data_IF_897548426710
#
_entry.id   IF_897548426710
#
_cell.length_a   1.000
_cell.length_b   1.000
_cell.length_c   1.000
_cell.angle_alpha   90.00
_cell.angle_beta   90.00
_cell.angle_gamma   90.00
#
_symmetry.space_group_name_H-M   'P 1'
#
loop_
_entity.id
_entity.type
_entity.pdbx_description
1 polymer ?
#
# COMPACT_ATOMS: atom_id res chain seq x y z
N UNK A 1 -34.09 -5.01 -39.18
CA UNK A 1 -34.63 -3.99 -39.23
C UNK A 1 -34.60 -3.50 -37.76
N UNK A 2 -34.58 -2.48 -37.80
CA UNK A 2 -34.30 -1.70 -36.81
C UNK A 2 -35.34 -0.29 -36.96
N UNK A 3 -36.51 -0.57 -35.66
CA UNK A 3 -37.67 0.48 -35.60
C UNK A 3 -37.22 1.35 -34.62
N UNK A 4 -37.05 2.62 -35.30
CA UNK A 4 -37.14 3.81 -34.55
C UNK A 4 -38.53 4.31 -33.47
N UNK A 5 -37.70 4.29 -32.24
CA UNK A 5 -38.35 4.04 -31.14
C UNK A 5 -39.07 6.22 -31.13
N UNK A 6 -40.46 6.55 -31.21
CA UNK A 6 -40.82 7.67 -31.46
C UNK A 6 -39.61 8.76 -30.18
N UNK A 7 -39.96 9.79 -30.31
CA UNK A 7 -39.64 11.15 -29.77
C UNK A 7 -40.30 11.39 -28.24
N UNK A 8 -40.83 10.85 -27.83
CA UNK A 8 -41.92 11.25 -26.90
C UNK A 8 -41.50 10.06 -24.89
N UNK A 9 -40.52 9.56 -25.42
CA UNK A 9 -40.37 9.08 -23.92
C UNK A 9 -38.91 9.43 -23.58
N UNK A 10 -38.29 10.46 -23.80
CA UNK A 10 -37.17 11.11 -23.55
C UNK A 10 -37.24 11.92 -22.31
N UNK A 11 -38.38 12.20 -21.73
CA UNK A 11 -38.51 13.39 -20.71
C UNK A 11 -38.66 12.74 -19.32
N UNK A 12 -38.45 10.95 -19.16
CA UNK A 12 -39.29 10.46 -17.56
C UNK A 12 -37.61 9.84 -17.24
N UNK A 13 -36.53 9.40 -17.52
CA UNK A 13 -35.22 9.07 -17.17
C UNK A 13 -34.08 9.77 -16.51
N UNK A 14 -34.60 10.88 -15.79
CA UNK A 14 -33.40 11.46 -15.18
C UNK A 14 -33.30 10.69 -13.79
N UNK A 15 -34.24 10.08 -12.91
CA UNK A 15 -34.31 9.50 -11.75
C UNK A 15 -34.18 8.26 -11.75
N UNK A 16 -34.53 7.57 -12.37
CA UNK A 16 -34.02 5.60 -12.05
C UNK A 16 -33.09 5.29 -12.82
N UNK A 17 -32.19 4.16 -11.96
CA UNK A 17 -31.33 3.10 -12.83
C UNK A 17 -32.14 2.37 -13.43
N UNK A 18 -32.12 1.38 -14.42
CA UNK A 18 -32.30 0.55 -15.09
C UNK A 18 -31.32 -0.33 -15.52
N UNK A 19 -31.16 -1.52 -13.84
CA UNK A 19 -30.32 -2.91 -14.17
C UNK A 19 -30.96 -4.27 -14.88
N UNK A 20 -30.86 -4.70 -15.93
CA UNK A 20 -30.92 -5.87 -16.37
C UNK A 20 -30.22 -6.52 -16.01
N UNK A 21 -30.43 -7.88 -15.39
CA UNK A 21 -29.59 -9.05 -14.93
C UNK A 21 -30.29 -10.25 -15.87
N UNK A 22 -29.12 -10.69 -16.70
CA UNK A 22 -29.27 -11.92 -17.16
C UNK A 22 -29.16 -12.93 -16.12
N UNK A 23 -30.36 -13.99 -15.85
CA UNK A 23 -30.26 -15.06 -15.15
C UNK A 23 -30.64 -16.37 -16.04
N UNK A 24 -30.15 -17.27 -16.29
CA UNK A 24 -30.30 -18.37 -16.95
C UNK A 24 -31.57 -19.12 -17.59
N UNK A 25 -32.92 -18.20 -17.25
CA UNK A 25 -33.99 -18.91 -17.47
C UNK A 25 -35.10 -17.41 -17.95
N UNK A 26 -34.80 -16.47 -17.83
CA UNK A 26 -35.60 -15.55 -18.21
C UNK A 26 -35.13 -13.96 -17.79
N UNK A 27 -35.70 -12.53 -18.38
CA UNK A 27 -35.09 -11.17 -18.89
C UNK A 27 -35.94 -10.88 -17.23
N UNK A 28 -35.43 -10.41 -16.04
CA UNK A 28 -36.17 -9.53 -14.84
C UNK A 28 -35.43 -8.30 -15.12
N UNK A 29 -36.22 -7.32 -15.06
CA UNK A 29 -36.33 -5.58 -15.09
C UNK A 29 -36.03 -5.64 -13.37
N UNK A 30 -35.41 -4.59 -12.89
CA UNK A 30 -35.63 -3.98 -11.74
C UNK A 30 -35.31 -2.57 -12.01
N UNK A 31 -35.87 -1.42 -11.32
CA UNK A 31 -36.30 -0.36 -11.37
C UNK A 31 -36.36 0.22 -9.97
N UNK A 32 -34.86 0.94 -10.02
CA UNK A 32 -34.40 1.40 -8.35
C UNK A 32 -34.82 3.00 -8.82
N UNK A 33 -35.79 3.55 -7.74
CA UNK A 33 -36.01 4.64 -7.14
C UNK A 33 -35.67 5.21 -6.04
N UNK A 34 -34.80 6.46 -5.39
CA UNK A 34 -34.93 6.60 -4.49
C UNK A 34 -35.48 6.55 -2.95
N UNK A 35 -36.82 5.85 -3.40
CA UNK A 35 -37.61 5.25 -2.02
C UNK A 35 -37.79 3.60 -2.51
N UNK A 36 -37.77 3.16 -3.42
CA UNK A 36 -38.20 1.89 -3.50
C UNK A 36 -37.60 0.58 -4.79
N UNK A 37 -37.29 -0.33 -4.48
CA UNK A 37 -37.12 -1.44 -5.29
C UNK A 37 -38.38 -2.29 -6.08
N UNK A 38 -38.68 -2.04 -7.26
CA UNK A 38 -39.71 -2.83 -8.08
C UNK A 38 -39.15 -4.27 -8.90
N UNK A 39 -39.38 -5.35 -8.94
CA UNK A 39 -38.73 -6.27 -9.88
C UNK A 39 -40.23 -6.84 -10.67
N UNK A 40 -40.03 -6.75 -11.70
CA UNK A 40 -41.35 -7.02 -12.66
C UNK A 40 -42.80 -6.31 -12.58
N UNK A 41 -42.60 -5.33 -11.49
CA UNK A 41 -44.23 -4.61 -11.20
C UNK A 41 -45.16 -5.60 -10.92
N UNK A 42 -44.95 -6.29 -9.95
CA UNK A 42 -45.30 -7.10 -8.98
C UNK A 42 -45.03 -7.47 -7.40
N UNK A 43 -43.65 -7.04 -6.76
CA UNK A 43 -43.92 -6.79 -5.86
C UNK A 43 -42.94 -5.38 -5.57
N UNK A 44 -43.00 -4.55 -4.37
CA UNK A 44 -42.65 -3.52 -4.13
C UNK A 44 -41.93 -3.63 -2.70
N UNK A 45 -40.94 -3.29 -2.20
CA UNK A 45 -40.01 -3.06 -1.18
C UNK A 45 -39.54 -1.45 -0.57
N UNK A 46 -40.44 -1.20 0.20
CA UNK A 46 -40.27 0.27 0.77
C UNK A 46 -38.59 0.07 1.33
N UNK A 47 -37.52 1.09 1.13
CA UNK A 47 -36.54 1.53 1.58
C UNK A 47 -36.63 2.76 2.75
N UNK A 48 -36.95 2.05 3.74
CA UNK A 48 -36.96 3.26 5.20
C UNK A 48 -35.67 3.67 5.16
N UNK A 49 -35.26 4.68 5.44
CA UNK A 49 -34.33 5.69 5.55
C UNK A 49 -34.23 6.10 7.44
N UNK A 50 -33.02 5.19 7.87
CA UNK A 50 -32.97 5.68 9.32
C UNK A 50 -33.03 7.28 9.47
N UNK A 51 -34.04 7.84 10.17
CA UNK A 51 -33.82 9.15 10.84
C UNK A 51 -32.19 9.32 11.71
N UNK A 52 -31.37 10.43 11.15
CA UNK A 52 -30.53 11.19 12.12
C UNK A 52 -31.24 11.58 13.18
N UNK A 53 -31.55 10.66 14.43
CA UNK A 53 -31.93 11.32 15.77
C UNK A 53 -30.55 11.37 16.29
N UNK A 54 -29.75 12.13 17.22
CA UNK A 54 -29.01 12.41 18.32
C UNK A 54 -29.44 11.56 19.52
N UNK A 55 -28.29 11.20 19.79
CA UNK A 55 -28.37 10.00 20.93
C UNK A 55 -27.19 11.03 21.98
N UNK A 56 -28.35 11.01 22.87
CA UNK A 56 -28.30 11.33 24.06
C UNK A 56 -27.45 10.37 25.31
N UNK A 57 -26.32 10.85 25.99
CA UNK A 57 -25.76 9.60 27.05
C UNK A 57 -26.59 8.97 27.77
N UNK A 58 -25.82 7.80 28.36
CA UNK A 58 -26.53 7.22 29.48
C UNK A 58 -27.65 6.00 29.03
N UNK A 59 -26.89 4.98 28.69
CA UNK A 59 -27.23 3.69 29.97
C UNK A 59 -26.77 2.29 29.43
N UNK A 60 -25.43 1.81 30.19
CA UNK A 60 -24.95 0.25 29.66
C UNK A 60 -26.12 -0.50 29.83
N UNK A 61 -26.89 -1.22 28.93
CA UNK A 61 -27.16 -2.70 28.67
C UNK A 61 -26.28 -3.51 28.78
N UNK A 62 -26.36 -4.22 29.22
CA UNK A 62 -25.24 -5.68 28.97
C UNK A 62 -26.08 -6.22 27.33
N UNK A 63 -24.75 -6.04 26.79
CA UNK A 63 -24.65 -7.38 25.53
C UNK A 63 -24.86 -8.27 25.56
N UNK A 64 -26.26 -8.79 24.89
CA UNK A 64 -26.72 -10.04 24.49
C UNK A 64 -26.81 -9.86 23.42
N UNK A 65 -25.91 -10.44 22.44
CA UNK A 65 -25.48 -10.73 20.81
C UNK A 65 -24.76 -11.84 21.10
N UNK A 66 -26.06 -12.89 21.06
CA UNK A 66 -25.47 -14.22 20.45
C UNK A 66 -24.99 -14.56 19.10
N UNK A 67 -23.99 -13.55 18.58
CA UNK A 67 -24.08 -13.68 17.52
C UNK A 67 -23.15 -15.30 17.08
N UNK A 68 -24.21 -16.25 16.59
CA UNK A 68 -23.17 -17.32 16.27
C UNK A 68 -22.18 -17.45 15.08
N UNK A 69 -21.30 -17.66 15.65
CA UNK A 69 -19.66 -17.30 14.58
C UNK A 69 -19.71 -18.88 13.92
N UNK A 70 -19.06 -19.30 12.72
CA UNK A 70 -18.67 -20.03 11.97
C UNK A 70 -18.16 -21.07 13.28
N UNK A 71 -18.18 -22.50 12.69
CA UNK A 71 -18.20 -23.57 13.81
C UNK A 71 -16.58 -23.61 13.78
N UNK A 72 -15.76 -23.12 13.19
CA UNK A 72 -14.50 -23.39 12.86
C UNK A 72 -13.69 -21.95 13.32
N UNK A 73 -13.29 -21.91 14.34
CA UNK A 73 -12.78 -20.53 14.83
C UNK A 73 -11.07 -20.64 15.30
N UNK A 74 -10.58 -19.86 14.57
CA UNK A 74 -8.87 -19.49 15.03
C UNK A 74 -8.67 -18.95 16.33
N UNK A 75 -8.56 -19.05 17.22
CA UNK A 75 -8.13 -18.61 18.84
C UNK A 75 -6.69 -17.99 19.09
N UNK A 76 -6.33 -16.84 18.98
CA UNK A 76 -5.04 -16.73 19.71
C UNK A 76 -5.18 -16.16 20.61
N UNK A 77 -4.46 -16.82 22.01
CA UNK A 77 -4.60 -16.88 23.75
C UNK A 77 -3.32 -16.24 24.04
N UNK A 78 -3.41 -15.54 24.89
CA UNK A 78 -2.29 -14.93 25.34
C UNK A 78 -1.19 -14.34 24.74
N UNK A 79 -1.80 -13.51 23.50
CA UNK A 79 -0.41 -13.15 22.93
C UNK A 79 -0.41 -11.39 23.25
N UNK A 80 1.12 -11.20 23.31
CA UNK A 80 0.79 -9.64 23.48
C UNK A 80 0.56 -8.78 21.95
N UNK A 81 -0.33 -8.39 22.26
CA UNK A 81 -0.64 -7.05 20.77
C UNK A 81 -0.05 -6.41 20.54
N UNK A 82 0.65 -5.70 19.73
CA UNK A 82 0.88 -4.69 19.12
C UNK A 82 -0.39 -3.49 18.74
N UNK A 83 -1.14 -3.07 19.46
CA UNK A 83 -2.00 -1.84 19.11
C UNK A 83 -1.85 -0.65 17.69
N UNK A 84 -2.98 -0.36 17.20
CA UNK A 84 -3.12 0.64 16.14
C UNK A 84 -2.32 1.69 16.27
N UNK A 85 -1.71 1.88 17.36
CA UNK A 85 -0.35 3.55 17.91
C UNK A 85 0.86 2.32 18.44
N UNK A 86 0.64 1.64 18.27
CA UNK A 86 2.31 0.49 18.63
C UNK A 86 2.65 0.31 19.90
N UNK A 87 1.29 0.28 20.65
CA UNK A 87 1.53 0.45 22.07
C UNK A 87 1.33 -1.29 22.14
N UNK A 88 2.15 -1.77 23.55
CA UNK A 88 1.87 -3.21 23.74
C UNK A 88 0.68 -3.24 24.83
N UNK A 89 0.07 -3.75 24.44
CA UNK A 89 -1.18 -4.77 24.92
C UNK A 89 -1.25 -6.19 25.53
N UNK A 90 -0.82 -6.38 26.59
CA UNK A 90 -0.17 -7.89 27.21
C UNK A 90 -2.07 -8.29 27.54
N UNK A 91 -1.58 -9.91 27.38
CA UNK A 91 -2.23 -10.83 27.68
C UNK A 91 -3.76 -10.63 26.72
N UNK A 92 -3.45 -10.15 25.49
CA UNK A 92 -5.10 -10.61 24.35
C UNK A 92 -5.23 -11.40 23.96
N UNK A 93 -6.80 -11.62 23.69
CA UNK A 93 -6.81 -12.80 23.05
C UNK A 93 -7.81 -12.64 22.04
N UNK A 94 -7.08 -12.85 20.08
CA UNK A 94 -8.16 -12.83 19.30
C UNK A 94 -8.86 -13.55 18.79
N UNK A 95 -10.13 -13.43 18.18
CA UNK A 95 -10.54 -14.69 17.83
C UNK A 95 -11.04 -14.40 15.98
N UNK A 96 -10.58 -15.33 15.56
CA UNK A 96 -10.69 -14.83 13.62
C UNK A 96 -11.41 -16.03 13.40
N UNK A 97 -12.72 -15.60 12.76
CA UNK A 97 -13.59 -16.94 11.57
C UNK A 97 -13.44 -16.20 10.34
N UNK A 98 -13.40 -17.05 9.81
CA UNK A 98 -13.00 -17.16 7.83
C UNK A 98 -11.81 -16.29 7.58
N UNK A 99 -11.62 -15.30 7.41
CA UNK A 99 -11.06 -14.24 6.64
C UNK A 99 -10.67 -12.63 7.72
N UNK A 100 -11.67 -13.11 8.88
CA UNK A 100 -12.02 -11.92 9.75
C UNK A 100 -11.65 -12.05 11.17
N UNK A 101 -10.90 -10.46 11.45
CA UNK A 101 -10.81 -10.48 13.29
C UNK A 101 -12.26 -10.25 13.97
N UNK A 102 -12.98 -10.97 14.45
CA UNK A 102 -14.11 -10.92 15.02
C UNK A 102 -14.62 -10.97 16.25
N UNK A 103 -13.08 -11.06 17.19
CA UNK A 103 -13.38 -10.41 18.71
C UNK A 103 -11.99 -9.98 19.22
N UNK A 104 -11.61 -9.06 20.22
CA UNK A 104 -10.39 -8.93 21.00
C UNK A 104 -10.51 -8.48 22.23
N UNK A 105 -10.04 -9.32 22.80
CA UNK A 105 -10.65 -9.55 24.49
C UNK A 105 -9.67 -9.40 25.48
N UNK A 106 -9.14 -8.36 26.24
CA UNK A 106 -8.21 -8.17 26.85
C UNK A 106 -8.84 -8.72 27.99
N UNK A 107 -8.11 -9.87 28.39
CA UNK A 107 -8.44 -11.23 29.56
C UNK A 107 -7.84 -11.17 30.59
N UNK A 108 -7.44 -10.55 31.45
CA UNK A 108 -6.39 -11.14 32.85
C UNK A 108 -7.08 -12.60 33.33
N UNK A 109 -6.17 -13.70 32.92
CA UNK A 109 -6.50 -14.61 33.35
C UNK A 109 -8.09 -15.67 32.75
N UNK A 110 -8.01 -15.29 31.57
CA UNK A 110 -9.13 -16.86 30.91
C UNK A 110 -8.09 -17.72 30.88
N UNK A 111 -9.08 -19.01 31.45
CA UNK A 111 -8.43 -20.67 31.48
C UNK A 111 -9.24 -21.13 29.95
N UNK A 112 -8.11 -21.60 29.33
CA UNK A 112 -8.14 -22.09 27.60
C UNK A 112 -9.16 -23.36 27.76
N UNK A 113 -10.31 -23.58 28.87
CA UNK A 113 -11.62 -24.40 28.91
C UNK A 113 -12.56 -23.57 28.66
N UNK A 114 -12.54 -22.04 29.08
CA UNK A 114 -13.84 -21.39 29.07
C UNK A 114 -13.86 -21.38 27.11
N UNK A 115 -12.63 -21.33 26.49
CA UNK A 115 -13.06 -21.33 25.12
C UNK A 115 -13.37 -22.60 24.37
N UNK A 116 -13.12 -23.46 24.90
CA UNK A 116 -13.34 -24.81 24.64
C UNK A 116 -14.60 -24.96 24.74
N UNK A 117 -15.37 -24.90 25.56
CA UNK A 117 -16.60 -25.25 25.97
C UNK A 117 -17.68 -23.89 25.61
N UNK A 118 -17.47 -22.93 24.74
CA UNK A 118 -17.98 -21.91 24.03
C UNK A 118 -18.01 -22.36 22.73
N UNK A 119 -16.35 -22.61 22.16
CA UNK A 119 -16.80 -22.81 20.94
C UNK A 119 -15.66 -24.44 20.31
N UNK A 120 -16.51 -25.86 21.09
CA UNK A 120 -15.86 -26.49 20.75
C UNK A 120 -14.95 -27.14 19.76
N UNK A 121 -15.58 -26.66 18.53
CA UNK A 121 -14.23 -26.68 17.24
C UNK A 121 -13.68 -25.89 16.76
N UNK A 122 -12.81 -25.38 18.34
CA UNK A 122 -12.27 -24.18 17.10
C UNK A 122 -10.74 -24.78 17.42
N UNK A 123 -9.52 -24.38 16.73
CA UNK A 123 -8.22 -24.41 16.79
C UNK A 123 -7.37 -23.03 17.82
N UNK A 124 -7.40 -23.38 18.91
CA UNK A 124 -6.80 -22.71 19.92
C UNK A 124 -5.43 -22.95 20.69
N UNK A 125 -4.36 -21.55 20.09
CA UNK A 125 -3.66 -21.59 19.88
C UNK A 125 -2.56 -20.47 20.83
N UNK A 126 -1.50 -20.99 21.61
CA UNK A 126 -1.04 -20.58 22.86
C UNK A 126 0.02 -19.64 22.38
N UNK A 127 0.58 -18.09 22.51
CA UNK A 127 1.02 -17.59 21.71
C UNK A 127 1.77 -16.47 23.46
N UNK A 128 1.53 -17.33 24.64
CA UNK A 128 2.32 -16.82 25.21
C UNK A 128 3.81 -16.50 25.30
N UNK A 129 4.07 -15.37 25.47
CA UNK A 129 5.60 -14.69 25.23
C UNK A 129 6.20 -14.37 23.50
N UNK A 130 4.95 -14.39 22.90
CA UNK A 130 4.77 -14.02 21.41
C UNK A 130 4.17 -12.74 21.55
N UNK A 131 4.19 -12.01 20.30
CA UNK A 131 4.15 -10.54 19.88
C UNK A 131 3.85 -10.31 18.72
N UNK A 132 2.18 -10.05 18.57
CA UNK A 132 1.18 -9.92 17.70
C UNK A 132 1.24 -8.72 16.82
N UNK A 133 1.20 -8.27 15.97
CA UNK A 133 1.53 -7.07 14.74
C UNK A 133 1.24 -7.09 13.74
N UNK A 134 0.23 -6.22 12.77
CA UNK A 134 -0.33 -6.55 11.43
C UNK A 134 0.69 -6.88 10.60
N UNK A 135 0.07 -7.85 9.66
CA UNK A 135 0.93 -7.81 8.23
C UNK A 135 2.05 -6.67 8.08
N UNK A 136 2.99 -6.96 7.37
CA UNK A 136 3.43 -5.64 6.90
C UNK A 136 3.69 -5.87 5.98
N UNK A 137 3.77 -4.20 4.97
CA UNK A 137 2.99 -3.79 4.23
C UNK A 137 4.84 -3.29 3.08
N UNK A 138 4.62 -3.55 2.15
CA UNK A 138 6.58 -3.11 0.91
C UNK A 138 5.55 -2.00 -0.09
N UNK A 139 5.81 -0.90 0.28
CA UNK A 139 5.11 0.10 -0.70
C UNK A 139 5.97 0.20 -2.02
N UNK A 140 6.96 -0.51 -1.86
CA UNK A 140 7.90 -0.62 -3.20
C UNK A 140 8.47 -1.71 -3.40
N UNK A 141 7.49 -2.58 -4.35
CA UNK A 141 8.15 -3.92 -4.49
C UNK A 141 7.92 -4.53 -6.30
N UNK A 142 8.58 -4.47 -7.39
CA UNK A 142 8.58 -4.66 -8.20
C UNK A 142 8.51 -6.43 -8.74
N UNK A 143 7.35 -6.69 -8.54
CA UNK A 143 7.01 -8.21 -8.73
C UNK A 143 6.82 -8.76 -10.08
N UNK A 144 6.61 -7.41 -11.27
CA UNK A 144 6.78 -8.21 -12.89
C UNK A 144 7.63 -7.45 -13.52
N UNK A 145 8.63 -8.26 -13.21
CA UNK A 145 9.88 -9.08 -14.11
C UNK A 145 10.18 -7.41 -14.67
N UNK A 146 10.75 -6.24 -13.69
CA UNK A 146 11.36 -4.84 -14.19
C UNK A 146 12.66 -4.92 -14.48
N UNK A 147 13.82 -6.09 -14.09
CA UNK A 147 15.40 -5.82 -13.97
C UNK A 147 15.80 -6.98 -15.43
N UNK A 148 14.94 -7.47 -16.34
CA UNK A 148 15.04 -8.47 -16.87
C UNK A 148 14.75 -8.69 -18.25
N UNK A 149 14.10 -7.08 -18.17
CA UNK A 149 13.83 -6.94 -19.93
C UNK A 149 12.94 -7.98 -20.67
N UNK A 150 11.94 -8.38 -19.38
CA UNK A 150 10.89 -9.78 -19.99
C UNK A 150 10.40 -10.09 -18.57
N UNK A 151 8.91 -10.59 -18.55
CA UNK A 151 8.07 -11.23 -17.38
C UNK A 151 8.59 -12.67 -17.32
N UNK A 152 8.68 -13.20 -16.24
CA UNK A 152 8.78 -14.47 -15.90
C UNK A 152 7.81 -14.93 -14.64
N UNK A 153 6.78 -15.78 -14.96
CA UNK A 153 5.76 -15.54 -13.84
C UNK A 153 5.82 -16.57 -12.70
N UNK A 154 7.08 -17.24 -13.28
CA UNK A 154 7.67 -17.97 -12.13
C UNK A 154 8.02 -17.49 -11.08
N UNK A 155 9.09 -16.52 -11.74
CA UNK A 155 10.11 -15.61 -10.83
C UNK A 155 9.17 -14.50 -10.00
N UNK A 156 7.87 -14.39 -10.47
CA UNK A 156 6.69 -13.62 -10.00
C UNK A 156 6.13 -14.13 -8.97
N UNK A 157 6.15 -15.49 -9.12
CA UNK A 157 5.71 -16.39 -8.32
C UNK A 157 6.34 -16.80 -7.02
N UNK A 158 7.62 -16.95 -6.95
CA UNK A 158 9.32 -16.83 -6.30
C UNK A 158 8.96 -16.18 -5.45
N UNK A 159 8.95 -14.50 -5.81
CA UNK A 159 9.07 -13.24 -5.02
C UNK A 159 7.64 -13.26 -4.15
N UNK A 160 6.68 -13.15 -4.89
CA UNK A 160 5.54 -12.67 -4.09
C UNK A 160 5.80 -14.25 -2.77
N UNK A 161 5.74 -15.50 -3.14
CA UNK A 161 5.94 -16.26 -1.78
C UNK A 161 7.13 -16.29 -0.66
N UNK A 162 8.67 -15.70 -1.66
CA UNK A 162 9.39 -14.92 -0.21
C UNK A 162 9.12 -13.67 0.44
N UNK A 163 8.07 -12.55 -0.48
CA UNK A 163 7.52 -11.72 0.82
C UNK A 163 6.25 -12.39 1.53
N UNK A 164 5.76 -13.19 1.32
CA UNK A 164 4.81 -13.63 2.30
C UNK A 164 5.45 -14.60 3.16
N UNK A 165 6.82 -15.28 2.85
CA UNK A 165 7.11 -15.70 4.22
C UNK A 165 8.46 -15.04 5.14
N UNK A 166 8.03 -14.13 4.68
CA UNK A 166 8.63 -12.65 5.79
C UNK A 166 7.81 -11.74 6.40
N UNK A 167 6.82 -12.28 6.62
CA UNK A 167 5.24 -11.57 7.08
C UNK A 167 5.28 -10.67 6.24
N UNK A 168 5.24 -10.29 4.67
CA UNK A 168 4.86 -9.15 4.33
C UNK A 168 2.91 -9.86 3.68
N UNK A 169 2.08 -9.09 4.15
CA UNK A 169 1.15 -9.47 3.46
C UNK A 169 0.00 -8.50 2.28
N UNK A 170 0.57 -7.71 2.26
CA UNK A 170 0.04 -6.45 1.06
C UNK A 170 1.37 -5.66 0.45
N UNK A 171 1.47 -5.48 -0.52
CA UNK A 171 2.78 -4.49 -1.43
C UNK A 171 2.25 -3.77 -2.42
N UNK A 172 3.00 -2.78 -2.54
CA UNK A 172 2.42 -1.69 -3.85
C UNK A 172 3.17 -2.30 -5.00
N UNK A 173 3.21 -2.80 -6.07
CA UNK A 173 3.82 -2.81 -7.47
C UNK A 173 4.16 -1.63 -7.87
N UNK A 174 5.04 -0.77 -7.87
CA UNK A 174 4.89 0.61 -8.22
C UNK A 174 5.19 0.85 -9.81
N UNK A 175 5.30 -0.26 -10.70
CA UNK A 175 5.28 -0.33 -11.68
C UNK A 175 5.50 -1.54 -12.49
N UNK A 176 5.33 -2.04 -14.22
CA UNK A 176 5.76 -3.34 -14.37
C UNK A 176 4.85 -3.34 -15.87
N UNK A 177 5.05 -4.12 -16.80
CA UNK A 177 3.96 -4.08 -17.88
C UNK A 177 2.58 -4.52 -17.18
N UNK A 178 1.79 -3.56 -17.59
CA UNK A 178 0.64 -3.19 -17.53
C UNK A 178 -0.19 -4.43 -17.36
N UNK A 179 -0.50 -5.77 -18.62
CA UNK A 179 -1.04 -6.79 -18.82
C UNK A 179 -0.37 -7.75 -17.17
N UNK A 180 0.82 -8.07 -17.46
CA UNK A 180 1.56 -8.98 -16.55
C UNK A 180 1.43 -8.32 -15.06
N UNK A 181 0.89 -6.92 -14.47
CA UNK A 181 0.76 -6.74 -13.06
C UNK A 181 -0.48 -6.88 -12.78
N UNK A 182 -1.47 -6.48 -13.81
CA UNK A 182 -2.77 -6.72 -13.32
C UNK A 182 -3.12 -8.44 -13.36
N UNK A 183 -2.77 -8.78 -14.26
CA UNK A 183 -2.79 -10.61 -14.53
C UNK A 183 -2.17 -11.52 -12.98
N UNK A 184 -1.16 -10.71 -12.75
CA UNK A 184 -0.49 -11.26 -11.56
C UNK A 184 -1.06 -11.27 -10.12
N UNK A 185 -1.49 -9.82 -9.90
CA UNK A 185 -2.75 -9.01 -9.09
C UNK A 185 -3.93 -10.15 -8.82
N UNK A 186 -4.36 -10.05 -9.69
CA UNK A 186 -5.63 -10.65 -9.76
C UNK A 186 -5.37 -12.23 -9.75
N UNK A 187 -4.23 -12.97 -10.21
CA UNK A 187 -4.06 -14.69 -9.71
C UNK A 187 -3.76 -14.45 -8.13
N UNK A 188 -3.37 -13.66 -7.68
CA UNK A 188 -3.02 -13.63 -5.97
C UNK A 188 -4.47 -13.29 -5.39
N UNK A 189 -5.32 -12.71 -6.00
CA UNK A 189 -6.59 -12.48 -5.30
C UNK A 189 -7.97 -13.05 -5.49
N UNK A 190 -7.48 -14.17 -6.54
CA UNK A 190 -8.23 -15.15 -7.25
C UNK A 190 -7.83 -16.58 -6.00
N UNK A 191 -6.79 -16.76 -5.04
CA UNK A 191 -5.61 -17.35 -4.81
C UNK A 191 -5.50 -18.53 -5.38
N UNK A 192 -5.25 -18.49 -7.18
CA UNK A 192 -4.17 -18.95 -7.51
C UNK A 192 -2.96 -19.01 -7.84
N UNK A 193 -2.28 -17.90 -7.07
CA UNK A 193 -0.70 -18.27 -6.50
C UNK A 193 -0.82 -17.28 -5.08
N UNK A 194 0.08 -18.04 -4.44
CA UNK A 194 -0.10 -17.60 -3.50
C UNK A 194 0.64 -16.50 -3.02
N UNK A 195 0.31 -15.28 -2.45
CA UNK A 195 1.37 -13.91 -2.04
C UNK A 195 0.75 -13.28 -1.46
N UNK A 196 1.11 -12.10 -1.11
CA UNK A 196 0.59 -10.88 -0.45
C UNK A 196 -0.52 -10.54 -1.38
N UNK A 197 -1.55 -9.45 -0.71
CA UNK A 197 -2.15 -8.89 -1.53
C UNK A 197 -1.12 -7.79 -2.43
N UNK A 198 -1.68 -7.64 -3.73
CA UNK A 198 -1.14 -6.45 -4.58
C UNK A 198 -2.29 -5.55 -5.00
N UNK A 199 -1.60 -4.16 -4.76
CA UNK A 199 -2.04 -3.08 -5.35
C UNK A 199 -1.24 -2.64 -6.45
N UNK A 200 -1.18 -2.47 -7.61
CA UNK A 200 -0.57 -2.48 -8.77
C UNK A 200 -0.96 -1.11 -9.34
N UNK A 201 0.88 -0.39 -10.15
CA UNK A 201 0.44 0.38 -11.31
C UNK A 201 0.87 -0.07 -12.48
N UNK A 202 0.76 -0.10 -13.41
CA UNK A 202 1.03 -0.20 -14.84
C UNK A 202 2.27 0.34 -15.78
N UNK A 203 2.75 0.49 -16.64
CA UNK A 203 3.62 1.09 -17.07
C UNK A 203 4.09 2.37 -16.95
N UNK A 204 5.25 3.07 -16.75
CA UNK A 204 5.90 3.67 -16.26
C UNK A 204 5.56 4.82 -17.86
N UNK A 205 5.04 6.34 -17.34
CA UNK A 205 5.14 7.14 -18.38
C UNK A 205 5.87 7.75 -17.83
N UNK A 206 6.92 7.58 -19.18
CA UNK A 206 8.45 8.31 -19.63
C UNK A 206 8.44 9.61 -20.93
N UNK A 207 9.32 10.66 -20.78
CA UNK A 207 9.39 11.04 -22.37
C UNK A 207 10.87 10.19 -22.74
N UNK A 208 10.92 10.61 -24.42
CA UNK A 208 11.47 9.75 -25.11
C UNK A 208 12.97 10.00 -24.78
N UNK A 209 13.50 10.79 -24.01
CA UNK A 209 14.39 11.58 -23.82
C UNK A 209 15.31 10.62 -22.84
N UNK A 210 14.89 9.79 -22.04
CA UNK A 210 14.87 8.85 -20.94
C UNK A 210 14.46 7.29 -21.23
N UNK A 211 15.47 6.17 -21.35
CA UNK A 211 14.96 5.03 -21.75
C UNK A 211 15.14 3.71 -20.81
N UNK A 212 14.11 3.45 -20.17
CA UNK A 212 14.48 2.32 -19.28
C UNK A 212 13.10 0.94 -20.08
N UNK A 213 13.54 0.27 -21.10
CA UNK A 213 13.34 -1.02 -22.26
C UNK A 213 11.98 -1.38 -21.14
N UNK A 214 11.18 -1.89 -21.90
CA UNK A 214 10.54 -3.19 -21.51
C UNK A 214 8.79 -2.52 -20.46
N UNK A 215 9.56 -2.17 -19.47
CA UNK A 215 8.83 -1.22 -18.42
C UNK A 215 7.81 0.28 -18.58
N UNK A 216 8.38 0.63 -19.63
CA UNK A 216 7.97 2.56 -20.14
C UNK A 216 7.14 2.19 -21.00
N UNK A 217 6.19 3.75 -21.00
CA UNK A 217 5.97 3.89 -22.19
C UNK A 217 6.15 5.49 -22.62
N UNK A 218 6.37 5.74 -23.57
CA UNK A 218 6.95 6.97 -24.10
C UNK A 218 5.83 8.11 -24.16
N UNK A 219 5.33 9.27 -23.87
CA UNK A 219 4.55 10.49 -23.76
C UNK A 219 5.33 11.75 -23.90
N UNK A 220 5.19 12.45 -25.04
CA UNK A 220 5.40 13.82 -24.88
C UNK A 220 4.38 14.76 -25.10
N UNK A 221 2.70 14.48 -25.00
CA UNK A 221 2.11 15.59 -25.21
C UNK A 221 0.82 14.83 -24.20
N UNK A 222 -0.09 16.06 -24.03
CA UNK A 222 -1.23 16.04 -22.58
C UNK A 222 -2.07 14.74 -23.26
N UNK A 223 -2.04 14.63 -24.64
CA UNK A 223 -2.56 13.55 -25.29
C UNK A 223 -2.54 12.44 -25.40
N UNK A 224 -0.97 11.93 -25.14
CA UNK A 224 -0.47 10.89 -25.08
C UNK A 224 -0.62 10.19 -23.87
N UNK A 225 -0.68 11.06 -22.94
CA UNK A 225 -0.42 11.13 -21.17
C UNK A 225 -2.11 10.34 -21.49
N UNK A 226 -2.96 10.93 -21.82
CA UNK A 226 -4.52 11.01 -21.41
C UNK A 226 -5.11 9.02 -21.90
N UNK A 227 -4.26 8.81 -23.10
CA UNK A 227 -4.32 7.98 -23.73
C UNK A 227 -3.57 6.83 -23.17
N UNK A 228 -2.26 7.03 -22.48
CA UNK A 228 -1.97 5.62 -22.34
C UNK A 228 -2.42 5.73 -20.81
N UNK A 229 -3.07 7.12 -19.91
CA UNK A 229 -3.36 6.00 -18.45
C UNK A 229 -4.87 5.89 -18.60
N UNK A 230 -5.81 6.37 -19.49
CA UNK A 230 -7.08 5.76 -19.89
C UNK A 230 -7.04 4.05 -20.63
N UNK A 231 -6.13 4.17 -21.26
CA UNK A 231 -5.58 2.22 -21.64
C UNK A 231 -5.04 1.67 -19.93
N UNK A 232 -4.37 2.46 -19.51
CA UNK A 232 -3.84 1.62 -17.88
C UNK A 232 -5.41 1.46 -17.20
N UNK A 233 -5.94 2.28 -16.83
CA UNK A 233 -7.44 2.48 -15.83
C UNK A 233 -7.91 1.42 -16.78
N UNK A 234 -7.98 1.19 -17.72
CA UNK A 234 -9.34 0.27 -18.52
C UNK A 234 -8.83 -1.21 -18.51
N UNK A 235 -8.03 -1.69 -18.15
CA UNK A 235 -7.01 -2.44 -17.76
C UNK A 235 -6.57 -2.85 -16.11
N UNK A 236 -7.40 -1.97 -16.03
CA UNK A 236 -7.50 -2.08 -14.19
C UNK A 236 -6.60 -2.16 -13.21
N UNK A 237 -5.20 -1.26 -13.31
CA UNK A 237 -4.44 -0.73 -12.63
C UNK A 237 -5.06 -0.09 -11.40
N UNK A 238 -4.64 0.25 -10.39
CA UNK A 238 -4.54 1.02 -8.77
C UNK A 238 -4.20 2.37 -9.05
N UNK A 239 -2.64 2.48 -9.66
CA UNK A 239 -1.93 3.69 -9.86
C UNK A 239 -1.12 3.91 -11.37
N UNK A 240 -0.99 5.04 -11.71
CA UNK A 240 -0.14 5.43 -12.51
C UNK A 240 0.99 5.32 -11.99
N UNK A 241 2.12 5.09 -12.72
CA UNK A 241 3.39 5.73 -12.16
C UNK A 241 4.51 6.50 -12.97
N UNK A 242 4.70 7.96 -12.73
CA UNK A 242 5.52 8.75 -13.45
C UNK A 242 6.87 9.20 -13.43
N UNK A 243 7.75 9.40 -14.29
CA UNK A 243 9.11 8.79 -13.93
C UNK A 243 10.11 10.14 -14.47
N UNK A 244 11.42 9.98 -14.76
CA UNK A 244 12.20 10.70 -14.66
C UNK A 244 12.27 12.38 -15.55
N UNK A 245 11.67 12.06 -16.69
CA UNK A 245 11.60 12.78 -17.85
C UNK A 245 10.68 13.64 -17.70
N UNK A 246 9.44 13.55 -17.26
CA UNK A 246 8.56 13.97 -17.58
C UNK A 246 8.67 15.75 -16.93
N UNK A 247 7.88 16.72 -17.90
CA UNK A 247 7.94 17.87 -17.55
C UNK A 247 7.08 18.66 -16.57
N UNK A 248 7.08 19.58 -16.00
CA UNK A 248 5.68 19.70 -14.99
C UNK A 248 4.82 19.99 -15.35
N UNK A 249 4.28 20.67 -16.51
CA UNK A 249 3.25 20.51 -17.38
C UNK A 249 2.41 19.14 -17.59
N UNK A 250 2.99 18.08 -18.24
CA UNK A 250 2.92 16.67 -18.40
C UNK A 250 2.60 15.88 -17.11
N UNK A 251 3.31 16.07 -15.91
CA UNK A 251 3.12 15.63 -14.65
C UNK A 251 2.12 16.08 -14.10
N UNK A 252 1.61 17.51 -14.12
CA UNK A 252 -0.33 18.40 -13.52
C UNK A 252 -0.86 17.52 -14.57
N UNK A 253 -0.96 17.86 -15.67
CA UNK A 253 -1.74 16.86 -16.23
C UNK A 253 -2.26 15.12 -16.46
N UNK A 254 -1.09 14.43 -16.06
CA UNK A 254 -1.25 13.18 -15.65
C UNK A 254 -2.04 12.95 -14.44
N UNK A 255 -1.43 13.86 -13.32
CA UNK A 255 -2.46 14.01 -11.53
C UNK A 255 -4.04 14.20 -12.05
N UNK A 256 -4.00 15.13 -12.57
CA UNK A 256 -5.35 15.66 -12.95
C UNK A 256 -6.00 14.42 -13.78
N UNK A 257 -5.63 13.95 -14.41
CA UNK A 257 -6.64 12.87 -15.70
C UNK A 257 -6.30 11.64 -14.45
N UNK A 258 -4.93 11.23 -14.25
CA UNK A 258 -5.59 10.11 -13.15
C UNK A 258 -6.61 9.73 -12.12
N UNK A 259 -6.48 11.22 -11.35
CA UNK A 259 -7.38 11.33 -10.23
C UNK A 259 -8.75 11.03 -10.73
N UNK A 260 -9.45 12.18 -12.05
CA UNK A 260 -10.19 11.84 -12.48
C UNK A 260 -10.97 10.10 -12.66
N UNK A 261 -10.22 9.69 -12.55
CA UNK A 261 -10.64 8.15 -12.86
C UNK A 261 -10.39 7.82 -12.10
N UNK A 262 -10.19 8.13 -11.10
CA UNK A 262 -9.83 7.41 -9.03
C UNK A 262 -8.83 6.40 -9.11
N UNK A 263 -7.39 6.75 -9.81
CA UNK A 263 -6.20 6.03 -10.16
C UNK A 263 -5.64 7.16 -8.57
N UNK A 264 -4.51 6.69 -8.26
CA UNK A 264 -3.42 7.32 -7.53
C UNK A 264 -2.22 7.46 -8.26
N UNK A 265 -1.40 8.69 -8.31
CA UNK A 265 -0.31 8.83 -8.81
C UNK A 265 1.02 8.69 -8.15
N UNK A 266 1.91 7.76 -8.47
CA UNK A 266 3.61 7.31 -7.62
C UNK A 266 4.46 8.26 -9.14
N UNK A 267 5.22 9.44 -8.13
CA UNK A 267 6.11 9.95 -9.07
C UNK A 267 7.96 9.76 -8.60
N UNK A 268 8.72 8.81 -9.57
CA UNK A 268 10.08 9.19 -9.86
C UNK A 268 10.37 10.14 -10.64
N UNK A 269 10.30 11.16 -10.17
CA UNK A 269 10.72 12.62 -10.82
C UNK A 269 12.02 13.16 -11.20
N UNK A 270 12.02 13.69 -11.88
CA UNK A 270 13.39 14.91 -12.21
C UNK A 270 13.32 16.59 -12.37
N UNK A 271 12.60 16.12 -13.43
CA UNK A 271 12.21 17.57 -14.85
C UNK A 271 11.49 18.10 -13.86
N UNK A 272 10.96 17.52 -13.06
CA UNK A 272 9.62 18.31 -12.40
C UNK A 272 9.85 17.80 -10.74
N UNK A 273 9.95 19.24 -10.06
CA UNK A 273 10.68 18.86 -8.84
C UNK A 273 9.42 18.35 -7.78
N UNK A 274 10.10 18.10 -6.78
CA UNK A 274 9.08 17.45 -5.88
C UNK A 274 8.06 18.29 -5.41
N UNK A 275 8.61 19.42 -5.00
CA UNK A 275 7.49 21.22 -4.44
C UNK A 275 6.56 20.90 -5.82
N UNK A 276 7.05 21.18 -6.88
CA UNK A 276 5.94 21.11 -7.93
C UNK A 276 4.64 20.05 -7.92
N UNK A 277 5.25 18.70 -7.95
CA UNK A 277 4.56 17.28 -7.94
C UNK A 277 3.82 18.09 -6.79
N UNK A 278 4.33 18.16 -5.47
CA UNK A 278 3.14 18.31 -4.33
C UNK A 278 2.49 19.04 -4.14
N UNK A 279 2.05 20.16 -5.13
CA UNK A 279 1.54 21.67 -4.73
C UNK A 279 1.00 21.19 -5.99
N UNK A 280 0.89 19.95 -7.06
CA UNK A 280 -0.05 19.64 -7.95
C UNK A 280 -1.04 18.26 -7.36
N UNK A 281 -0.70 18.45 -5.82
CA UNK A 281 -1.43 17.00 -5.28
C UNK A 281 -0.74 15.57 -5.62
N UNK A 282 0.09 15.64 -6.18
CA UNK A 282 0.33 13.92 -6.49
C UNK A 282 0.78 13.04 -5.20
N UNK A 283 -0.33 12.01 -5.20
CA UNK A 283 -0.10 10.93 -4.02
C UNK A 283 1.28 10.59 -3.26
N UNK A 284 2.18 10.16 -4.10
CA UNK A 284 3.33 9.04 -3.67
C UNK A 284 4.48 10.18 -4.62
N UNK A 285 6.00 9.97 -3.48
CA UNK A 285 6.84 10.17 -4.19
C UNK A 285 7.99 9.29 -3.26
N UNK A 286 8.50 8.81 -4.17
CA UNK A 286 9.58 7.92 -4.56
C UNK A 286 11.12 7.88 -4.18
N UNK A 287 12.39 7.64 -3.19
CA UNK A 287 13.05 7.17 -3.22
C UNK A 287 13.43 8.83 -2.15
N UNK A 288 14.58 8.18 -1.11
CA UNK A 288 14.45 9.53 -0.22
C UNK A 288 15.52 10.83 -0.66
N UNK A 289 16.13 10.56 -1.48
CA UNK A 289 17.00 11.43 -2.18
C UNK A 289 15.79 12.17 -3.49
N UNK A 290 15.60 13.21 -3.31
CA UNK A 290 14.70 14.08 -3.99
C UNK A 290 15.64 14.46 -5.36
N UNK A 291 16.38 13.93 -6.20
CA UNK A 291 17.43 14.64 -7.25
C UNK A 291 16.81 15.54 -7.95
N UNK A 292 16.75 17.09 -8.30
CA UNK A 292 16.44 17.64 -8.78
C UNK A 292 17.62 19.08 -8.75
N UNK A 293 17.85 19.99 -9.86
CA UNK A 293 18.10 20.91 -9.32
C UNK A 293 17.97 22.20 -9.16
N UNK A 294 16.57 22.23 -9.09
CA UNK A 294 15.93 23.63 -8.54
C UNK A 294 16.38 23.36 -7.07
N UNK A 295 16.48 22.28 -6.30
CA UNK A 295 17.17 21.99 -4.73
C UNK A 295 17.84 22.57 -4.29
N UNK A 296 19.01 22.80 -5.43
CA UNK A 296 19.84 23.66 -5.15
C UNK A 296 19.90 25.06 -5.02
N UNK A 297 21.12 25.46 -4.40
CA UNK A 297 21.54 26.63 -4.44
C UNK A 297 22.07 27.10 -5.73
N UNK A 298 22.11 28.55 -6.18
CA UNK A 298 21.79 28.79 -7.57
C UNK A 298 23.72 28.01 -8.30
N UNK A 299 24.66 28.49 -7.16
CA UNK A 299 25.84 28.52 -7.79
C UNK A 299 26.21 26.61 -7.91
N UNK A 300 25.01 25.52 -6.82
CA UNK A 300 25.80 24.13 -6.86
C UNK A 300 24.61 24.07 -8.22
N UNK A 301 23.97 24.74 -8.49
CA UNK A 301 22.69 24.32 -9.79
C UNK A 301 23.29 24.06 -10.92
N UNK A 302 23.97 25.73 -10.93
CA UNK A 302 25.16 25.40 -11.76
C UNK A 302 26.14 24.61 -12.35
N UNK A 303 26.67 24.05 -11.17
CA UNK A 303 27.95 23.14 -11.27
C UNK A 303 27.41 22.03 -11.56
N UNK A 304 26.39 21.40 -10.37
CA UNK A 304 25.39 19.96 -10.92
C UNK A 304 25.21 20.18 -12.88
N UNK A 305 24.64 21.18 -13.45
CA UNK A 305 24.32 21.00 -14.71
C UNK A 305 25.49 20.65 -15.39
N UNK A 306 26.51 21.83 -15.05
CA UNK A 306 27.78 21.66 -15.80
C UNK A 306 28.70 20.31 -15.56
N UNK A 307 28.40 19.75 -15.29
CA UNK A 307 28.97 18.15 -14.92
C UNK A 307 28.40 17.39 -15.44
N UNK A 308 27.48 17.77 -16.25
CA UNK A 308 26.45 16.56 -17.23
C UNK A 308 25.71 15.67 -16.25
N UNK A 309 25.22 16.03 -15.11
CA UNK A 309 24.93 15.37 -13.88
C UNK A 309 23.26 15.37 -14.16
N UNK A 310 22.91 14.21 -13.97
CA UNK A 310 21.38 13.85 -14.13
C UNK A 310 20.41 12.91 -13.33
N UNK A 311 19.39 12.29 -13.01
CA UNK A 311 18.49 11.75 -12.46
C UNK A 311 18.77 11.03 -12.09
N UNK A 312 20.21 10.14 -11.89
CA UNK A 312 20.51 9.10 -11.08
C UNK A 312 21.75 9.14 -10.82
N UNK A 313 22.30 10.64 -10.11
CA UNK A 313 23.92 10.99 -10.26
C UNK A 313 23.09 11.34 -8.45
N UNK A 314 22.64 10.71 -7.59
CA UNK A 314 22.43 10.81 -6.49
C UNK A 314 23.15 11.46 -5.40
N UNK A 315 25.00 11.01 -5.59
CA UNK A 315 25.27 11.21 -4.49
C UNK A 315 26.45 12.48 -5.17
N UNK A 316 26.50 12.99 -6.43
CA UNK A 316 27.01 14.05 -6.62
C UNK A 316 25.93 15.29 -6.46
N UNK A 317 24.48 14.80 -6.52
CA UNK A 317 23.23 15.83 -6.20
C UNK A 317 23.56 15.71 -4.18
N UNK A 318 24.08 14.85 -3.38
CA UNK A 318 23.75 15.13 -1.87
C UNK A 318 25.11 15.62 -1.46
N UNK A 319 26.24 15.59 -2.54
CA UNK A 319 27.28 16.16 -2.29
C UNK A 319 27.10 18.03 -2.37
N UNK A 320 25.99 18.90 -2.88
CA UNK A 320 26.03 19.76 -3.53
C UNK A 320 24.76 20.18 -2.52
N UNK A 321 24.07 19.58 -1.85
CA UNK A 321 22.74 19.74 -1.26
C UNK A 321 22.46 20.27 -0.02
N UNK A 322 22.74 21.55 0.66
CA UNK A 322 22.28 21.68 1.61
C UNK A 322 21.01 21.09 2.18
N UNK A 323 21.02 20.22 3.02
CA UNK A 323 19.61 19.50 3.88
C UNK A 323 18.89 20.34 4.33
N UNK A 324 19.35 21.44 4.97
CA UNK A 324 18.62 22.84 6.32
C UNK A 324 18.67 24.02 4.70
N UNK A 325 18.68 23.92 3.57
CA UNK A 325 18.36 24.74 2.45
C UNK A 325 16.95 25.75 2.80
N UNK A 326 16.78 26.35 2.45
CA UNK A 326 15.27 27.13 1.89
C UNK A 326 14.14 26.62 1.19
N UNK A 327 15.18 26.06 0.16
CA UNK A 327 14.65 25.14 -0.81
C UNK A 327 14.15 24.15 -0.66
N UNK A 328 14.50 23.25 0.21
CA UNK A 328 14.49 21.75 1.14
C UNK A 328 13.25 21.95 2.33
N UNK A 329 13.08 23.26 3.15
CA UNK A 329 12.35 23.60 4.02
C UNK A 329 10.97 23.93 3.27
N UNK A 330 10.35 24.53 1.57
CA UNK A 330 9.91 24.72 1.08
C UNK A 330 9.50 23.23 0.82
N UNK A 331 10.23 22.84 0.01
CA UNK A 331 9.82 21.09 -0.45
C UNK A 331 9.18 20.61 0.68
N UNK A 332 9.94 20.10 2.15
CA UNK A 332 9.15 19.60 2.83
C UNK A 332 7.68 20.13 3.10
N UNK A 333 7.81 21.38 3.29
CA UNK A 333 6.34 22.12 3.27
C UNK A 333 5.61 22.09 2.67
N UNK A 334 5.39 21.74 1.21
CA UNK A 334 4.36 21.46 0.57
C UNK A 334 3.95 20.09 0.42
N UNK A 335 4.92 18.85 0.87
CA UNK A 335 4.67 17.76 1.39
C UNK A 335 3.99 17.69 2.48
N UNK A 336 4.14 18.28 3.38
CA UNK A 336 3.24 18.28 4.59
C UNK A 336 2.02 18.64 4.06
N UNK A 337 1.52 19.71 3.60
CA UNK A 337 0.26 20.77 3.55
C UNK A 337 0.05 20.15 2.62
N UNK A 338 0.36 18.92 1.53
CA UNK A 338 -0.69 18.61 0.75
C UNK A 338 -0.85 16.63 0.67
N UNK A 339 -0.53 16.94 2.11
CA UNK A 339 -0.75 15.10 2.74
C UNK A 339 0.22 13.95 1.81
N UNK A 340 1.60 14.25 1.12
CA UNK A 340 2.22 13.40 0.07
C UNK A 340 3.00 12.29 1.10
N UNK A 341 2.62 11.22 0.75
CA UNK A 341 3.47 9.83 1.12
C UNK A 341 4.60 9.85 0.58
N UNK A 342 5.52 9.10 0.97
CA UNK A 342 7.34 9.59 0.54
C UNK A 342 7.59 7.56 0.84
N UNK A 343 8.26 6.66 0.19
CA UNK A 343 8.59 5.79 0.63
C UNK A 343 10.47 5.69 0.24
N UNK A 344 11.03 6.16 1.24
CA UNK A 344 12.21 6.28 0.89
C UNK A 344 13.26 5.21 0.31
N UNK A 345 13.02 4.30 0.38
CA UNK A 345 13.62 3.26 -0.11
C UNK A 345 15.14 3.36 0.41
N UNK A 346 15.72 2.72 1.39
CA UNK A 346 16.54 3.36 2.06
C UNK A 346 17.86 2.33 2.08
N UNK A 347 17.33 0.94 1.86
CA UNK A 347 18.12 -0.67 1.57
C UNK A 347 18.67 -0.19 0.25
N UNK A 348 18.37 0.34 -1.39
CA UNK A 348 18.60 1.25 -2.33
C UNK A 348 19.91 1.78 -2.49
N UNK A 349 20.10 2.49 -1.47
CA UNK A 349 20.81 3.88 -1.28
C UNK A 349 21.85 3.32 -0.18
N UNK A 350 21.93 2.35 0.82
CA UNK A 350 22.81 1.92 1.34
C UNK A 350 23.42 1.00 0.05
N UNK A 351 23.37 -0.01 -0.29
CA UNK A 351 23.70 -0.53 -2.01
C UNK A 351 24.51 0.25 -2.59
N UNK A 352 23.92 1.71 -3.06
CA UNK A 352 24.42 2.35 -3.92
C UNK A 352 25.66 2.87 -3.28
N UNK A 353 25.57 3.12 -1.92
CA UNK A 353 26.85 3.95 -1.00
C UNK A 353 27.82 2.78 -1.26
N UNK A 354 27.25 1.45 -0.78
CA UNK A 354 28.56 0.35 -0.67
C UNK A 354 29.31 0.42 -1.96
N UNK A 355 28.54 0.24 -3.50
CA UNK A 355 29.05 0.15 -4.69
C UNK A 355 29.89 1.60 -4.73
N UNK A 356 29.72 2.58 -4.38
CA UNK A 356 30.35 3.86 -4.06
C UNK A 356 31.47 3.81 -2.98
N UNK A 357 32.36 3.79 -3.46
CA UNK A 357 33.65 3.91 -2.30
C UNK A 357 33.90 5.13 -1.83
N UNK A 358 34.08 6.27 -3.32
CA UNK A 358 34.59 7.16 -2.91
C UNK A 358 33.20 8.11 -2.32
N UNK A 359 32.33 8.13 -2.48
CA UNK A 359 31.64 9.28 -1.64
C UNK A 359 30.21 8.07 -0.90
N UNK A 360 29.77 7.06 -1.23
CA UNK A 360 28.98 6.47 -0.60
C UNK A 360 29.04 6.34 0.91
N UNK A 361 30.32 5.83 1.62
CA UNK A 361 30.22 6.12 2.94
C UNK A 361 30.60 7.06 3.56
N UNK A 362 30.59 8.47 3.06
CA UNK A 362 30.78 9.40 3.48
C UNK A 362 29.29 10.38 3.61
N UNK A 363 28.41 10.07 2.48
CA UNK A 363 27.39 11.13 2.08
C UNK A 363 26.26 10.01 2.73
N UNK A 364 26.45 8.47 2.84
CA UNK A 364 25.15 7.75 3.19
C UNK A 364 24.34 8.51 4.68
N UNK A 365 25.37 8.94 5.58
CA UNK A 365 24.80 9.44 6.84
C UNK A 365 23.99 10.87 6.50
N UNK A 366 23.99 11.30 5.33
CA UNK A 366 23.10 12.84 4.48
C UNK A 366 21.69 12.27 4.15
N UNK A 367 21.68 10.55 3.26
CA UNK A 367 20.64 9.95 3.23
C UNK A 367 19.74 9.99 4.57
N UNK A 368 20.53 9.25 5.54
CA UNK A 368 19.51 9.46 6.51
C UNK A 368 19.39 10.72 7.41
N UNK A 369 20.10 11.87 7.37
CA UNK A 369 19.44 12.68 7.92
C UNK A 369 18.23 13.83 7.19
N UNK A 370 18.08 13.11 5.65
CA UNK A 370 17.18 14.09 5.09
C UNK A 370 15.62 12.91 5.09
N UNK A 371 15.90 11.54 5.61
CA UNK A 371 15.21 10.46 6.22
C UNK A 371 14.25 11.37 7.56
N UNK A 372 15.36 11.63 8.39
CA UNK A 372 14.83 11.58 9.38
C UNK A 372 14.34 13.17 9.65
N UNK A 373 14.65 14.16 8.84
CA UNK A 373 14.44 15.55 8.64
C UNK A 373 12.77 15.79 8.01
N UNK A 374 12.68 14.95 6.99
CA UNK A 374 11.51 14.75 6.57
C UNK A 374 10.31 14.24 7.60
N UNK A 375 10.76 13.10 8.30
CA UNK A 375 9.84 12.24 9.70
C UNK A 375 9.55 13.91 10.40
N UNK A 376 10.93 14.25 10.77
CA UNK A 376 10.54 15.34 12.29
C UNK A 376 9.60 16.50 12.08
N UNK A 377 9.53 16.89 10.55
CA UNK A 377 8.52 17.94 9.97
C UNK A 377 7.32 17.81 9.52
N UNK A 378 6.98 16.26 9.83
CA UNK A 378 5.85 15.59 9.56
C UNK A 378 5.75 15.03 8.07
N UNK A 379 6.28 14.70 7.22
CA UNK A 379 5.90 13.70 5.93
C UNK A 379 5.43 12.62 6.70
N UNK A 380 4.50 12.29 5.93
CA UNK A 380 4.18 10.98 6.13
C UNK A 380 4.73 9.85 5.65
N UNK A 381 5.76 9.05 6.03
CA UNK A 381 6.85 7.88 5.68
C UNK A 381 6.03 6.98 5.49
N UNK A 382 6.12 6.28 4.00
CA UNK A 382 6.21 4.20 3.95
C UNK A 382 7.18 3.66 3.99
N UNK A 383 7.26 2.38 4.32
CA UNK A 383 8.01 1.82 3.84
C UNK A 383 7.95 1.06 2.35
N UNK A 384 9.30 0.90 2.12
CA UNK A 384 9.60 0.07 0.35
C UNK A 384 10.55 -0.45 0.31
N UNK A 385 11.02 -1.40 -0.41
CA UNK A 385 12.34 -1.95 -0.28
C UNK A 385 13.41 -1.52 -2.21
N UNK A 386 11.84 -1.16 -3.32
CA UNK A 386 12.53 -1.38 -4.48
C UNK A 386 13.25 -2.29 -5.27
N UNK A 387 12.93 -3.80 -4.40
CA UNK A 387 13.46 -5.07 -5.00
C UNK A 387 12.75 -4.78 -6.59
N UNK A 388 13.48 -5.66 -7.49
CA UNK A 388 14.80 -6.56 -6.78
C UNK A 388 15.92 -5.83 -7.41
N UNK A 389 16.09 -4.24 -7.41
CA UNK A 389 17.13 -3.93 -7.65
C UNK A 389 18.18 -3.73 -6.53
N UNK A 390 19.46 -3.72 -7.28
CA UNK A 390 21.20 -3.83 -6.68
C UNK A 390 20.93 -4.89 -4.96
N UNK A 391 20.18 -6.24 -6.28
CA UNK A 391 20.58 -7.67 -5.52
C UNK A 391 19.72 -7.67 -4.17
N UNK A 392 18.59 -6.85 -4.29
CA UNK A 392 18.15 -6.96 -2.66
C UNK A 392 16.72 -8.32 -2.66
N UNK A 393 16.73 -8.73 -1.45
CA UNK A 393 16.00 -9.78 -0.94
C UNK A 393 14.70 -9.47 -1.12
N UNK A 394 13.80 -10.19 -1.78
CA UNK A 394 12.57 -10.67 -1.64
C UNK A 394 12.32 -10.59 0.10
N UNK A 395 11.45 -9.88 0.66
CA UNK A 395 11.22 -10.24 2.10
C UNK A 395 12.40 -9.66 2.97
N UNK A 396 13.29 -10.25 3.31
CA UNK A 396 14.57 -9.88 3.83
C UNK A 396 14.77 -8.28 3.51
N UNK A 397 15.01 -7.68 2.88
CA UNK A 397 14.89 -6.44 2.36
C UNK A 397 14.17 -5.28 3.49
N UNK A 398 12.68 -5.88 3.48
CA UNK A 398 11.82 -5.32 4.10
C UNK A 398 12.53 -4.89 5.56
N UNK A 399 12.76 -5.87 6.14
CA UNK A 399 13.48 -5.69 7.21
C UNK A 399 14.58 -4.98 7.81
N UNK A 400 15.18 -5.12 6.79
CA UNK A 400 16.18 -3.98 6.62
C UNK A 400 16.05 -2.50 6.52
N UNK A 401 15.13 -2.42 5.54
CA UNK A 401 14.55 -1.24 5.15
C UNK A 401 14.06 -0.61 6.85
N UNK A 402 13.28 -1.28 7.42
CA UNK A 402 13.05 -1.19 8.70
C UNK A 402 14.12 -0.66 10.14
N UNK A 403 14.91 -1.43 10.05
CA UNK A 403 16.29 -1.42 10.34
C UNK A 403 17.02 0.06 10.11
N UNK A 404 17.23 0.32 8.97
CA UNK A 404 17.57 1.60 8.33
C UNK A 404 16.82 2.64 8.70
N UNK A 405 15.12 2.78 9.01
CA UNK A 405 14.76 3.80 8.97
C UNK A 405 14.68 4.32 10.34
N UNK A 406 14.85 3.14 11.77
CA UNK A 406 15.40 3.43 13.39
C UNK A 406 16.69 3.72 12.99
N UNK A 407 17.88 3.20 12.41
CA UNK A 407 18.88 4.02 12.56
C UNK A 407 19.35 5.32 11.96
N UNK A 408 17.92 6.29 10.92
CA UNK A 408 17.88 7.15 10.81
C UNK A 408 17.40 7.92 12.15
N UNK A 409 17.29 7.31 13.15
CA UNK A 409 16.84 7.72 14.19
C UNK A 409 14.97 7.90 14.82
N UNK A 410 14.30 7.43 13.81
CA UNK A 410 12.62 7.15 14.16
C UNK A 410 12.80 6.28 15.08
N UNK A 411 11.99 6.54 15.87
CA UNK A 411 11.43 5.52 16.82
C UNK A 411 10.25 4.24 15.88
N UNK A 412 10.97 3.28 16.67
CA UNK A 412 10.67 1.88 16.75
C UNK A 412 9.31 1.60 16.50
N UNK A 413 8.44 2.55 17.45
CA UNK A 413 7.21 2.09 17.39
C UNK A 413 6.29 2.85 16.11
N UNK A 414 7.04 4.02 15.56
CA UNK A 414 6.29 4.51 14.73
C UNK A 414 7.33 4.12 12.93
N UNK A 415 8.13 3.29 13.25
CA UNK A 415 8.84 2.25 11.95
C UNK A 415 7.79 1.11 11.89
N UNK A 416 6.91 0.46 12.75
CA UNK A 416 5.81 -0.39 12.82
C UNK A 416 4.89 0.56 12.41
N UNK A 417 3.98 1.42 12.47
CA UNK A 417 3.18 2.34 11.68
C UNK A 417 3.63 2.66 10.56
N UNK A 418 4.66 2.94 9.74
CA UNK A 418 5.10 2.86 8.86
C UNK A 418 5.27 1.79 8.06
N UNK A 419 5.39 0.47 8.27
CA UNK A 419 5.71 -0.73 8.02
C UNK A 419 4.08 -1.39 7.68
N UNK A 420 3.01 -0.73 8.29
CA UNK A 420 1.31 -1.17 8.61
C UNK A 420 0.72 -0.19 8.28
N UNK A 421 -0.10 0.47 9.31
CA UNK A 421 -1.33 1.52 9.57
C UNK A 421 -0.67 2.64 8.20
N UNK A 422 0.46 2.76 8.28
CA UNK A 422 0.30 4.48 7.08
C UNK A 422 0.71 3.60 5.95
N UNK A 423 0.81 2.43 5.54
CA UNK A 423 0.82 1.82 4.19
C UNK A 423 -0.27 1.77 4.03
N UNK A 424 -1.25 1.18 5.03
CA UNK A 424 -2.50 0.58 4.52
C UNK A 424 -3.52 1.76 4.48
N UNK A 425 -3.22 2.88 5.04
CA UNK A 425 -3.79 4.75 5.17
C UNK A 425 -3.42 5.03 3.53
N UNK A 426 -2.46 4.98 3.19
CA UNK A 426 -1.91 5.35 1.54
C UNK A 426 -2.62 4.90 0.64
N UNK A 427 -2.69 3.38 1.04
CA UNK A 427 -3.05 2.41 -0.39
C UNK A 427 -4.95 2.75 -0.51
N UNK A 428 -5.36 3.32 0.54
CA UNK A 428 -6.59 3.36 0.97
C UNK A 428 -7.67 2.02 1.64
N UNK A 429 -6.71 1.22 2.04
CA UNK A 429 -7.50 -0.26 2.51
C UNK A 429 -7.57 -0.18 4.06
N UNK A 430 -7.85 0.94 4.90
CA UNK A 430 -6.84 1.07 6.23
C UNK A 430 -8.49 0.36 7.02
N UNK A 431 -9.63 0.38 6.49
CA UNK A 431 -11.10 0.06 6.52
C UNK A 431 -10.62 -1.96 7.07
N UNK A 432 -9.63 -2.30 5.89
CA UNK A 432 -9.76 -3.40 5.93
C UNK A 432 -8.27 -4.37 6.28
N UNK A 433 -7.51 -3.55 6.37
CA UNK A 433 -5.74 -4.30 6.91
C UNK A 433 -5.08 -3.44 7.62
N UNK A 434 -3.79 -3.55 7.78
CA UNK A 434 -2.96 -2.42 8.54
C UNK A 434 -2.80 -2.32 10.04
N UNK A 435 -3.88 -2.92 10.73
CA UNK A 435 -4.04 -2.76 12.40
C UNK A 435 -4.49 -4.16 12.29
N UNK A 436 -4.51 -4.37 13.53
CA UNK A 436 -5.85 -5.59 14.45
C UNK A 436 -6.77 -5.26 15.20
N UNK A 437 -7.93 -4.93 14.54
CA UNK A 437 -8.93 -4.29 14.57
C UNK A 437 -10.21 -5.44 14.50
N UNK A 438 -11.50 -5.54 15.42
CA UNK A 438 -13.00 -6.44 15.12
C UNK A 438 -12.96 -5.67 13.61
N UNK A 439 -13.87 -6.79 12.74
CA UNK A 439 -14.73 -6.38 11.61
C UNK A 439 -13.04 -6.69 10.30
N UNK A 440 -11.66 -6.54 10.75
CA UNK A 440 -11.14 -6.08 9.45
C UNK A 440 -10.20 -7.57 9.66
N UNK A 441 -9.70 -7.67 8.15
CA UNK A 441 -8.91 -8.97 7.99
C UNK A 441 -7.88 -9.86 8.66
N UNK A 442 -7.85 -10.79 8.67
CA UNK A 442 -6.87 -11.44 9.66
C UNK A 442 -5.81 -11.65 8.83
N UNK A 443 -4.85 -10.42 8.88
CA UNK A 443 -3.80 -10.27 8.39
C UNK A 443 -2.73 -9.99 9.31
N UNK A 444 -1.87 -10.48 9.94
CA UNK A 444 -0.84 -10.69 11.36
C UNK A 444 0.09 -11.57 10.93
N UNK A 445 1.59 -10.57 11.74
CA UNK A 445 2.81 -11.43 11.84
C UNK A 445 3.07 -12.23 13.65
N UNK A 446 3.09 -12.53 14.03
CA UNK A 446 3.69 -13.30 15.20
C UNK A 446 4.86 -13.55 15.43
N UNK A 447 5.71 -12.52 16.22
CA UNK A 447 6.96 -12.97 16.54
C UNK A 447 7.17 -13.30 17.88
N UNK A 448 8.78 -13.71 17.61
CA UNK A 448 9.04 -14.52 19.54
C UNK A 448 9.65 -13.49 20.08
N UNK A 449 9.59 -12.14 19.63
CA UNK A 449 10.86 -11.04 20.54
C UNK A 449 10.07 -9.79 19.91
N UNK A 450 10.04 -8.95 21.00
CA UNK A 450 9.19 -7.39 21.02
C UNK A 450 10.04 -6.42 19.87
N UNK A 451 9.66 -6.15 18.85
CA UNK A 451 9.83 -5.21 18.20
C UNK A 451 9.26 -3.76 18.23
N UNK A 452 9.40 -3.69 19.43
CA UNK A 452 9.14 -2.23 19.84
C UNK A 452 10.52 -1.68 20.89
N UNK A 453 10.70 -2.78 21.66
CA UNK A 453 12.38 -2.60 21.96
C UNK A 453 13.33 -2.58 20.82
N UNK A 454 13.33 -3.64 20.31
CA UNK A 454 14.63 -3.87 18.84
C UNK A 454 13.55 -3.94 17.59
N UNK A 455 13.49 -3.08 16.89
CA UNK A 455 13.23 -3.26 15.41
C UNK A 455 13.59 -4.46 14.69
N UNK A 456 15.07 -5.07 14.63
CA UNK A 456 15.36 -6.24 14.39
C UNK A 456 14.53 -7.48 14.52
N UNK A 457 13.70 -7.27 15.45
CA UNK A 457 12.91 -8.47 15.89
C UNK A 457 12.09 -8.83 15.10
N UNK A 458 11.84 -8.30 14.38
CA UNK A 458 10.76 -8.02 13.25
C UNK A 458 11.12 -9.39 12.38
N UNK A 459 12.28 -10.31 12.22
CA UNK A 459 13.01 -10.77 11.71
C UNK A 459 12.69 -12.31 12.36
N UNK A 460 12.52 -12.01 13.60
CA UNK A 460 11.85 -13.51 15.04
C UNK A 460 10.72 -14.06 14.03
N UNK A 461 9.85 -14.30 13.10
CA UNK A 461 8.89 -14.14 12.60
C UNK A 461 8.59 -16.29 13.14
N UNK A 462 7.82 -16.06 14.23
CA UNK A 462 7.04 -17.41 14.92
C UNK A 462 5.81 -17.74 13.73
N UNK A 463 5.09 -17.16 13.38
CA UNK A 463 3.53 -17.46 13.09
C UNK A 463 3.28 -16.53 11.63
N UNK A 464 2.47 -16.72 10.45
CA UNK A 464 2.19 -15.77 9.62
C UNK A 464 0.58 -15.73 9.44
N UNK A 465 0.19 -15.37 9.78
CA UNK A 465 -1.90 -15.52 9.24
C UNK A 465 -1.74 -14.42 8.16
N UNK A 466 -2.23 -14.97 6.98
CA UNK A 466 -2.71 -14.07 5.77
C UNK A 466 -4.00 -14.67 5.50
N UNK A 467 -5.07 -13.82 4.72
CA UNK A 467 -6.04 -13.86 4.91
C UNK A 467 -6.85 -14.93 5.80
N UNK A 468 -6.81 -14.72 7.27
CA UNK A 468 -7.40 -15.79 8.18
C UNK A 468 -6.78 -16.92 8.05
N UNK A 469 -6.10 -17.05 7.16
CA UNK A 469 -5.19 -18.63 7.11
C UNK A 469 -3.88 -18.79 7.61
N UNK A 470 -3.28 -19.59 8.51
CA UNK A 470 -1.76 -19.86 9.21
C UNK A 470 -1.39 -20.30 8.06
N UNK A 471 0.01 -19.52 7.41
CA UNK A 471 0.74 -19.65 6.80
C UNK A 471 1.64 -21.03 6.83
N UNK A 472 2.16 -21.80 6.38
CA UNK A 472 3.04 -22.88 6.38
C UNK A 472 4.47 -22.23 5.97
N UNK A 473 4.93 -21.57 6.72
CA UNK A 473 6.45 -20.54 6.25
C UNK A 473 7.24 -21.89 5.86
N UNK A 474 7.35 -22.14 6.16
CA UNK A 474 8.64 -23.62 6.10
C UNK A 474 8.42 -24.30 4.60
N UNK A 475 7.10 -24.09 4.64
CA UNK A 475 7.03 -25.04 2.97
C UNK A 475 7.50 -24.04 1.87
N UNK A 476 6.95 -22.61 2.36
CA UNK A 476 6.96 -21.41 1.59
C UNK A 476 8.72 -20.98 0.86
N UNK A 477 9.48 -21.26 2.09
CA UNK A 477 11.02 -21.88 2.04
C UNK A 477 11.63 -22.13 1.51
N UNK A 478 11.19 -23.42 1.39
CA UNK A 478 11.67 -24.89 0.51
C UNK A 478 11.29 -24.87 -0.79
N UNK A 479 10.24 -24.14 -1.04
CA UNK A 479 9.96 -24.27 -2.75
C UNK A 479 10.84 -23.19 -3.40
#
# INVERSE_FOLDING_TARGET
MARSLSSRNKKILVNSILIIILLSAGYWTVVIDDTKITVDGKSTLNLTQPSLTQRSSDQLKPAQNDTTYSQNLVILYNTNLIDDNSKLRPNVTILISENEIVDIVDINNINKFHYYKKYPNSTLIDLSGKYVLPGLIDMHAHVAGVLKNSYNQQDSEETLRMLLAHGITTIRNPGGPTNESVGLRNNVSLERIIGPQILTAGSLLNSPAVSIPFVEKKVNSVLGVKEEITKQANTGVDFVKLYVGLTPNLVKEAIDIAHSLGLGVIGHLYLTSWTEAADDNIDFLTHGVPVNPSLLSSQNRENFIKTGSGPFDHFQWLKLVNINSKEIEEMIHSLVKNNIYVDPTLSVYESMAEDNPLNGKTLWPKVLQLTKKMFDDGVKLLSGTDIPNFDLVPGKSLHHELELLANAGIPTSDVIQIATKNGAEALRILNSTGTIEEGKQADMVVLSSNPIENISNTKNIYMIINNGKIIDRINLLLR
#
